data_IF_238690462694
#
_entry.id   IF_238690462694
#
_cell.length_a   1.000
_cell.length_b   1.000
_cell.length_c   1.000
_cell.angle_alpha   90.00
_cell.angle_beta   90.00
_cell.angle_gamma   90.00
#
_symmetry.space_group_name_H-M   'P 1'
#
loop_
_entity.id
_entity.type
_entity.pdbx_description
1 polymer ?
#
# COMPACT_ATOMS: atom_id res chain seq x y z
N UNK A 1 -34.08 7.79 -26.75
CA UNK A 1 -33.21 7.22 -26.17
C UNK A 1 -31.69 7.78 -26.36
N UNK A 2 -30.99 8.07 -27.26
CA UNK A 2 -29.87 8.54 -27.69
C UNK A 2 -29.61 10.49 -26.83
N UNK A 3 -30.39 10.69 -27.05
CA UNK A 3 -30.42 12.11 -26.65
C UNK A 3 -30.55 12.08 -24.85
N UNK A 4 -31.41 11.01 -24.41
CA UNK A 4 -31.38 10.83 -23.09
C UNK A 4 -30.08 10.18 -22.14
N UNK A 5 -29.08 9.47 -23.43
CA UNK A 5 -27.89 9.15 -22.79
C UNK A 5 -26.91 9.63 -23.02
N UNK A 6 -26.95 11.01 -23.69
CA UNK A 6 -25.84 12.08 -24.20
C UNK A 6 -26.44 13.47 -22.86
N UNK A 7 -27.38 13.48 -22.50
CA UNK A 7 -28.10 14.08 -21.31
C UNK A 7 -27.58 13.52 -20.12
N UNK A 8 -27.44 12.40 -19.56
CA UNK A 8 -26.75 11.17 -18.44
C UNK A 8 -25.47 11.54 -18.17
N UNK A 9 -24.83 11.65 -19.82
CA UNK A 9 -23.72 11.88 -19.69
C UNK A 9 -23.13 13.30 -19.35
N UNK A 10 -23.58 14.20 -19.96
CA UNK A 10 -23.30 15.20 -19.44
C UNK A 10 -23.55 16.00 -18.63
N UNK A 11 -24.85 14.97 -17.38
CA UNK A 11 -25.07 15.71 -16.07
C UNK A 11 -24.21 14.97 -15.36
N UNK A 12 -23.42 13.72 -15.73
CA UNK A 12 -22.50 12.39 -14.77
C UNK A 12 -21.08 13.40 -14.91
N UNK A 13 -20.46 14.11 -16.25
CA UNK A 13 -19.05 14.81 -16.67
C UNK A 13 -19.57 16.03 -15.61
N UNK A 14 -20.69 16.99 -15.46
CA UNK A 14 -20.66 18.00 -14.75
C UNK A 14 -20.10 17.56 -13.34
N UNK A 15 -21.15 17.12 -12.79
CA UNK A 15 -20.97 16.69 -11.69
C UNK A 15 -19.84 15.89 -11.13
N UNK A 16 -18.89 14.97 -12.33
CA UNK A 16 -17.17 14.89 -12.06
C UNK A 16 -16.64 15.95 -12.24
N UNK A 17 -17.09 17.20 -12.66
CA UNK A 17 -16.24 18.41 -12.48
C UNK A 17 -16.44 19.24 -11.71
N UNK A 18 -17.50 19.13 -11.12
CA UNK A 18 -17.75 19.83 -9.91
C UNK A 18 -17.79 19.62 -8.80
N UNK A 19 -17.22 17.67 -8.40
CA UNK A 19 -16.92 17.07 -7.33
C UNK A 19 -15.14 17.19 -7.11
N UNK A 20 -14.65 18.01 -8.04
CA UNK A 20 -13.45 17.54 -8.14
C UNK A 20 -12.02 18.90 -8.02
N UNK A 21 -13.29 19.89 -7.00
CA UNK A 21 -12.43 20.64 -6.21
C UNK A 21 -12.76 20.25 -4.66
N UNK A 22 -11.86 20.97 -4.17
CA UNK A 22 -11.90 20.85 -2.54
C UNK A 22 -11.75 19.32 -1.57
N UNK A 23 -10.55 19.54 -0.97
CA UNK A 23 -9.89 18.83 0.29
C UNK A 23 -8.72 18.10 -0.08
N UNK A 24 -7.22 18.86 0.00
CA UNK A 24 -6.38 17.71 -0.07
C UNK A 24 -5.83 16.91 1.60
N UNK A 25 -5.74 15.66 2.17
CA UNK A 25 -5.40 15.30 3.07
C UNK A 25 -3.63 15.75 3.64
N UNK A 26 -4.13 15.91 4.85
CA UNK A 26 -2.56 16.29 5.46
C UNK A 26 -2.37 15.33 6.62
N UNK A 27 -1.62 14.76 6.88
CA UNK A 27 -0.64 13.35 7.52
C UNK A 27 -0.18 14.85 8.89
N UNK A 28 0.28 13.99 9.54
CA UNK A 28 0.92 14.69 11.14
C UNK A 28 2.16 14.86 10.34
N UNK A 29 3.17 14.30 9.73
CA UNK A 29 4.51 15.30 9.30
C UNK A 29 4.39 16.40 7.77
N UNK A 30 3.12 16.21 7.26
CA UNK A 30 2.64 17.41 6.54
C UNK A 30 2.16 18.89 7.71
N UNK A 31 1.38 18.72 8.80
CA UNK A 31 1.00 18.88 9.57
C UNK A 31 2.15 20.16 10.38
N UNK A 32 2.83 19.15 10.65
CA UNK A 32 4.23 19.84 11.64
C UNK A 32 4.89 20.87 10.77
N UNK A 33 4.88 20.19 9.36
CA UNK A 33 5.85 21.23 8.51
C UNK A 33 4.94 22.17 8.12
N UNK A 34 3.68 22.17 8.35
CA UNK A 34 2.74 23.68 7.74
C UNK A 34 2.51 24.37 9.56
N UNK A 35 2.44 23.60 10.38
CA UNK A 35 2.24 24.83 11.85
C UNK A 35 3.64 25.40 12.10
N UNK A 36 4.85 24.65 11.81
CA UNK A 36 6.08 24.92 12.60
C UNK A 36 7.01 24.97 11.30
N UNK A 37 6.94 26.28 10.60
CA UNK A 37 7.32 26.58 9.26
C UNK A 37 9.05 27.06 10.11
N UNK A 38 9.14 26.85 11.12
CA UNK A 38 11.15 26.68 11.45
C UNK A 38 11.88 25.19 11.76
N UNK A 39 11.26 24.06 11.40
CA UNK A 39 11.71 23.08 11.07
C UNK A 39 11.74 23.08 9.66
N UNK A 40 13.35 22.76 9.96
CA UNK A 40 13.86 22.20 8.50
C UNK A 40 14.01 20.98 7.87
N UNK A 41 14.16 20.67 6.16
CA UNK A 41 13.58 20.04 5.85
C UNK A 41 14.59 18.63 6.05
N UNK A 42 16.05 19.04 6.60
CA UNK A 42 16.63 18.48 6.96
C UNK A 42 16.44 17.72 8.78
N UNK A 43 16.07 18.56 9.35
CA UNK A 43 15.70 18.46 11.18
C UNK A 43 14.41 17.37 10.83
N UNK A 44 13.29 17.68 9.80
CA UNK A 44 12.44 16.45 9.89
C UNK A 44 12.90 15.52 9.45
N UNK A 45 13.90 15.18 8.51
CA UNK A 45 13.84 14.07 7.73
C UNK A 45 14.76 13.51 9.19
N UNK A 46 15.82 13.85 10.02
CA UNK A 46 16.01 13.14 11.31
C UNK A 46 15.39 12.47 12.05
N UNK A 47 14.31 13.15 12.11
CA UNK A 47 12.79 12.45 13.26
C UNK A 47 12.20 11.73 12.20
N UNK A 48 12.66 11.90 11.03
CA UNK A 48 11.21 10.39 10.23
C UNK A 48 11.92 9.57 10.29
N UNK A 49 13.43 9.34 10.32
CA UNK A 49 14.45 8.51 9.80
C UNK A 49 14.68 7.69 11.71
N UNK A 50 14.85 8.51 12.32
CA UNK A 50 14.44 7.76 13.92
C UNK A 50 13.46 7.31 14.23
N UNK A 51 12.39 8.08 13.63
CA UNK A 51 10.79 7.23 14.00
C UNK A 51 11.06 5.54 13.41
N UNK A 52 11.16 5.53 11.87
CA UNK A 52 11.61 4.34 11.43
C UNK A 52 12.81 3.15 11.88
N UNK A 53 13.51 3.95 12.69
CA UNK A 53 14.51 2.93 13.25
C UNK A 53 13.92 2.26 14.94
N UNK A 54 13.36 3.12 15.25
CA UNK A 54 12.01 2.82 16.11
C UNK A 54 11.17 1.78 15.80
N UNK A 55 10.74 2.10 14.92
CA UNK A 55 10.07 0.97 14.45
C UNK A 55 10.14 -0.30 13.98
N UNK A 56 11.56 0.35 13.00
CA UNK A 56 12.07 -1.54 12.72
C UNK A 56 12.85 -2.20 13.54
N UNK A 57 13.15 -1.55 14.74
CA UNK A 57 13.54 -2.36 15.73
C UNK A 57 12.70 -3.06 16.52
N UNK A 58 11.42 -2.29 16.82
CA UNK A 58 10.33 -3.63 17.46
C UNK A 58 9.72 -4.34 16.44
N UNK A 59 9.91 -4.13 15.51
CA UNK A 59 8.81 -4.69 14.29
C UNK A 59 9.76 -4.82 13.04
N UNK A 60 10.77 -6.09 13.57
CA UNK A 60 11.39 -6.21 12.09
C UNK A 60 11.06 -6.87 11.03
N UNK A 61 9.93 -8.00 10.76
CA UNK A 61 9.00 -7.90 10.24
C UNK A 61 7.69 -7.25 9.79
N UNK A 62 7.48 -6.78 8.85
CA UNK A 62 6.41 -5.31 8.53
C UNK A 62 6.24 -5.56 6.81
N UNK A 63 4.88 -5.05 6.51
CA UNK A 63 5.14 -4.54 5.37
C UNK A 63 4.81 -2.99 5.38
N UNK A 64 5.05 -2.17 4.39
CA UNK A 64 4.07 -0.84 3.86
C UNK A 64 3.74 -0.85 2.93
N UNK A 65 2.20 -0.42 2.62
CA UNK A 65 1.31 -0.10 1.86
C UNK A 65 1.70 1.12 1.34
N UNK A 66 1.77 1.45 0.24
CA UNK A 66 1.67 3.70 0.04
C UNK A 66 0.63 3.44 -1.36
N UNK A 67 -0.25 4.54 -1.46
CA UNK A 67 -0.41 5.12 -2.13
C UNK A 67 -0.12 6.23 -2.72
N UNK A 68 0.44 6.52 -3.63
CA UNK A 68 1.24 7.74 -4.07
C UNK A 68 -0.08 8.56 -5.65
N UNK A 69 -0.08 9.98 -4.56
CA UNK A 69 -0.13 11.23 -5.91
C UNK A 69 -0.46 10.98 -7.32
N UNK A 70 -0.82 11.48 -8.26
CA UNK A 70 -0.75 11.92 -9.74
C UNK A 70 0.89 12.26 -9.75
N UNK A 71 1.24 11.91 -11.15
CA UNK A 71 2.64 12.66 -11.28
C UNK A 71 2.31 13.40 -12.61
N UNK A 72 3.08 14.68 -12.30
CA UNK A 72 3.10 15.83 -13.54
C UNK A 72 4.76 16.18 -13.82
N UNK A 73 5.90 15.82 -14.27
CA UNK A 73 6.50 15.88 -15.04
C UNK A 73 6.43 17.75 -15.52
N UNK A 74 7.29 19.05 -15.31
CA UNK A 74 7.37 19.88 -15.79
C UNK A 74 7.49 20.28 -16.66
N UNK A 75 8.39 19.43 -17.40
CA UNK A 75 8.70 19.73 -19.16
C UNK A 75 7.72 18.97 -19.92
N UNK A 76 6.48 17.68 -19.31
CA UNK A 76 5.84 17.47 -20.67
C UNK A 76 4.22 17.27 -20.26
N UNK A 77 3.68 18.33 -20.62
CA UNK A 77 1.97 18.53 -21.16
C UNK A 77 1.75 17.22 -22.10
N UNK A 78 2.43 16.54 -22.27
CA UNK A 78 1.30 15.32 -23.32
C UNK A 78 0.98 14.28 -22.20
N UNK A 79 -0.46 13.87 -22.67
CA UNK A 79 -1.24 12.76 -22.20
C UNK A 79 -0.16 11.79 -21.63
N UNK A 80 0.82 11.05 -22.13
CA UNK A 80 1.37 9.71 -21.82
C UNK A 80 2.33 9.57 -20.88
N UNK A 81 2.96 11.07 -20.38
CA UNK A 81 4.14 11.01 -19.51
C UNK A 81 2.47 11.62 -18.12
N UNK A 82 2.16 11.35 -17.85
CA UNK A 82 0.55 11.84 -16.86
C UNK A 82 0.34 10.33 -16.07
N UNK A 83 0.90 10.16 -14.70
CA UNK A 83 0.25 9.05 -14.14
C UNK A 83 -0.87 8.84 -14.21
N UNK A 84 -1.36 7.49 -14.40
CA UNK A 84 -2.74 7.36 -14.30
C UNK A 84 -3.70 7.93 -13.29
N UNK A 85 -4.84 8.27 -13.65
CA UNK A 85 -5.84 9.25 -12.88
C UNK A 85 -6.44 8.38 -11.57
N UNK A 86 -6.01 7.21 -11.44
CA UNK A 86 -5.89 6.21 -10.53
C UNK A 86 -4.81 6.43 -8.99
N UNK A 87 -3.85 7.25 -9.49
CA UNK A 87 -2.85 6.81 -8.76
C UNK A 87 -1.77 5.89 -8.63
N UNK A 88 -0.97 5.57 -7.54
CA UNK A 88 -0.54 4.25 -7.76
C UNK A 88 -0.24 3.85 -6.42
N UNK A 89 -0.04 2.78 -6.38
CA UNK A 89 0.49 1.76 -5.19
C UNK A 89 1.64 0.88 -5.53
N UNK A 90 2.13 1.06 -4.14
CA UNK A 90 3.65 0.60 -4.13
C UNK A 90 3.59 -0.18 -2.44
N UNK A 91 4.41 -1.36 -2.31
CA UNK A 91 4.70 -2.23 -0.97
C UNK A 91 5.95 -2.40 -0.78
N UNK A 92 6.15 -1.69 0.16
CA UNK A 92 7.43 -2.07 0.81
C UNK A 92 7.68 -3.61 2.02
N UNK A 93 8.42 -4.49 1.60
CA UNK A 93 8.35 -5.72 2.22
C UNK A 93 10.05 -5.66 3.54
N UNK A 94 9.84 -5.93 4.62
CA UNK A 94 11.10 -5.50 5.63
C UNK A 94 12.19 -6.79 5.69
N UNK A 95 11.47 -7.48 5.16
CA UNK A 95 12.68 -8.90 5.72
C UNK A 95 12.30 -9.87 4.60
N UNK A 96 12.02 -9.58 2.99
CA UNK A 96 12.22 -9.86 1.82
C UNK A 96 13.28 -8.99 1.14
N UNK A 97 14.19 -9.57 0.60
CA UNK A 97 15.51 -9.70 -0.27
C UNK A 97 15.19 -9.45 -2.05
N UNK A 98 15.76 -9.03 -2.56
CA UNK A 98 16.41 -8.64 -4.11
C UNK A 98 16.92 -10.19 -4.10
N UNK A 99 16.38 -11.49 -4.90
CA UNK A 99 17.16 -13.22 -5.23
C UNK A 99 18.25 -12.33 -6.25
N UNK A 100 19.06 -12.02 -6.10
CA UNK A 100 20.21 -11.98 -7.33
C UNK A 100 20.79 -13.24 -8.18
N UNK A 101 20.51 -14.20 -7.88
CA UNK A 101 20.40 -15.91 -8.72
C UNK A 101 19.19 -15.79 -9.77
N UNK A 102 18.57 -15.08 -9.93
CA UNK A 102 18.10 -14.80 -10.97
C UNK A 102 18.15 -13.74 -12.13
N UNK A 103 18.06 -14.43 -13.11
CA UNK A 103 18.00 -12.95 -14.05
C UNK A 103 16.87 -12.58 -14.60
N UNK A 104 15.49 -11.91 -13.43
CA UNK A 104 14.84 -11.46 -13.48
C UNK A 104 14.50 -11.02 -12.10
N UNK A 105 14.02 -9.57 -11.93
CA UNK A 105 13.32 -9.57 -10.27
C UNK A 105 12.55 -10.33 -9.83
N UNK A 106 13.12 -10.92 -9.02
CA UNK A 106 12.52 -12.33 -7.78
C UNK A 106 13.22 -11.68 -6.61
N UNK A 107 12.56 -12.69 -5.18
CA UNK A 107 12.81 -12.24 -3.77
C UNK A 107 13.37 -13.36 -3.23
N UNK A 108 13.59 -13.50 -1.95
CA UNK A 108 13.99 -14.31 -1.40
C UNK A 108 13.59 -13.60 0.48
N UNK A 109 13.68 -14.17 1.14
CA UNK A 109 13.23 -13.99 2.37
C UNK A 109 15.06 -13.25 2.73
N UNK A 110 15.65 -12.36 3.60
CA UNK A 110 16.60 -11.81 4.05
C UNK A 110 17.35 -12.66 4.62
N UNK A 111 18.40 -13.06 4.58
CA UNK A 111 19.91 -13.47 5.22
C UNK A 111 19.67 -12.68 6.53
N UNK A 112 20.52 -13.41 7.82
CA UNK A 112 20.94 -12.37 8.73
C UNK A 112 22.46 -11.69 8.06
N UNK A 113 23.23 -12.51 7.33
CA UNK A 113 24.10 -12.07 6.26
C UNK A 113 24.19 -11.17 5.50
N UNK A 114 22.29 -10.56 5.16
CA UNK A 114 22.16 -10.18 4.57
C UNK A 114 22.44 -8.63 4.39
N UNK A 115 23.68 -7.89 4.32
CA UNK A 115 24.13 -6.73 5.10
C UNK A 115 23.67 -5.28 4.56
N UNK A 116 23.52 -4.46 5.16
CA UNK A 116 23.34 -3.28 5.62
C UNK A 116 24.40 -2.63 5.04
N UNK A 117 24.37 -2.73 3.64
CA UNK A 117 25.16 -2.01 2.38
C UNK A 117 24.56 -1.22 1.34
N UNK A 118 25.06 -0.24 0.65
CA UNK A 118 24.09 0.43 -0.47
C UNK A 118 23.79 -0.21 -1.31
N UNK A 119 24.38 -1.49 -1.72
CA UNK A 119 24.03 -2.29 -2.65
C UNK A 119 23.21 -3.70 -2.35
N UNK A 120 22.96 -3.88 -0.89
CA UNK A 120 22.18 -4.68 0.14
C UNK A 120 21.39 -4.59 0.66
N UNK A 121 20.90 -3.55 0.99
CA UNK A 121 20.12 -2.69 2.21
C UNK A 121 18.54 -3.58 1.85
N UNK A 122 18.55 -3.95 3.50
CA UNK A 122 17.33 -4.94 3.96
C UNK A 122 15.91 -4.60 3.55
N UNK A 123 15.26 -5.55 3.19
CA UNK A 123 13.59 -5.21 2.82
C UNK A 123 14.35 -4.66 1.02
N UNK A 124 12.64 -4.85 0.91
CA UNK A 124 12.68 -4.68 -0.87
C UNK A 124 11.49 -3.79 -1.12
N UNK A 125 11.10 -2.71 -1.76
CA UNK A 125 10.55 -2.19 -2.61
C UNK A 125 9.67 -2.81 -3.91
N UNK A 126 8.35 -3.10 -3.73
CA UNK A 126 7.96 -3.91 -4.94
C UNK A 126 6.98 -2.43 -5.55
N UNK A 127 6.87 -2.34 -7.34
CA UNK A 127 5.99 -1.77 -7.63
C UNK A 127 5.78 -2.71 -9.35
N UNK A 128 4.88 -2.35 -9.90
CA UNK A 128 4.07 -2.55 -10.59
C UNK A 128 3.69 -1.58 -11.76
N UNK A 129 4.03 -1.85 -13.46
CA UNK A 129 3.86 -1.14 -14.26
C UNK A 129 3.26 -1.56 -15.25
N UNK A 130 2.78 -0.83 -16.45
CA UNK A 130 2.15 -1.39 -17.32
C UNK A 130 3.09 -1.98 -18.24
N UNK A 131 4.17 -1.19 -18.79
CA UNK A 131 5.52 -1.25 -19.35
C UNK A 131 5.98 -2.75 -19.24
N UNK A 132 5.51 -3.61 -18.39
CA UNK A 132 6.31 -4.64 -18.58
C UNK A 132 5.59 -5.70 -19.40
N UNK A 133 6.65 -6.71 -20.22
CA UNK A 133 6.14 -7.50 -21.28
C UNK A 133 6.38 -8.98 -20.28
N UNK A 134 7.06 -9.51 -19.69
CA UNK A 134 7.68 -10.65 -18.67
C UNK A 134 8.06 -10.70 -17.58
N UNK A 135 7.39 -9.78 -16.88
CA UNK A 135 7.23 -9.64 -15.45
C UNK A 135 6.03 -8.78 -14.76
N UNK A 136 5.42 -9.05 -13.97
CA UNK A 136 4.53 -8.17 -13.21
C UNK A 136 5.13 -7.19 -12.49
N UNK A 137 6.01 -6.90 -11.30
CA UNK A 137 7.04 -6.17 -10.52
C UNK A 137 7.93 -6.23 -10.60
N UNK A 138 8.71 -4.63 -10.62
CA UNK A 138 10.05 -4.96 -10.13
C UNK A 138 10.57 -4.88 -8.63
N UNK A 139 11.55 -5.34 -8.14
CA UNK A 139 12.17 -5.19 -6.95
C UNK A 139 13.28 -4.49 -6.84
N UNK A 140 13.08 -3.10 -5.83
CA UNK A 140 14.21 -2.32 -5.46
C UNK A 140 14.46 -2.71 -3.94
N UNK A 141 16.35 -3.01 -3.95
CA UNK A 141 16.41 -3.12 -2.41
C UNK A 141 16.46 -1.94 -1.96
N UNK A 142 16.12 -2.34 -0.06
CA UNK A 142 16.27 -0.99 0.37
C UNK A 142 15.18 0.03 0.43
N UNK A 143 14.67 0.23 1.55
CA UNK A 143 12.94 1.35 1.52
C UNK A 143 13.97 2.82 1.54
N UNK A 144 15.12 3.35 1.27
CA UNK A 144 15.37 4.37 1.21
C UNK A 144 15.76 4.37 -0.39
N UNK A 145 15.95 3.37 -0.93
CA UNK A 145 16.38 3.37 -2.25
C UNK A 145 15.06 3.61 -3.38
N UNK A 146 13.76 2.72 -2.71
CA UNK A 146 12.40 2.72 -3.30
C UNK A 146 11.88 4.08 -2.63
N UNK A 147 11.86 4.51 -1.69
CA UNK A 147 11.05 6.22 -1.48
C UNK A 147 12.00 7.33 -1.60
N UNK A 148 13.12 7.22 -1.04
CA UNK A 148 13.73 8.68 -0.88
C UNK A 148 14.49 9.16 -2.17
N UNK A 149 14.91 7.55 -2.93
CA UNK A 149 16.33 7.41 -3.68
C UNK A 149 17.88 7.99 -2.85
N UNK A 150 19.20 7.77 -3.28
CA UNK A 150 20.27 8.35 -3.27
C UNK A 150 20.72 9.72 -2.31
N UNK A 151 19.47 10.39 -1.87
CA UNK A 151 19.78 11.93 -1.48
C UNK A 151 19.51 12.06 -0.33
N UNK A 152 20.03 12.93 0.75
CA UNK A 152 20.53 13.34 1.94
C UNK A 152 19.04 13.95 2.46
N UNK A 153 18.68 14.47 3.50
CA UNK A 153 17.17 15.09 3.74
C UNK A 153 18.27 17.08 3.57
N UNK A 154 17.36 17.41 2.97
CA UNK A 154 17.61 19.25 2.91
C UNK A 154 17.93 19.28 1.21
N UNK A 155 18.16 18.01 0.62
CA UNK A 155 19.38 18.19 -0.50
C UNK A 155 18.28 18.90 -1.91
N UNK A 156 18.48 19.96 -2.55
CA UNK A 156 17.69 20.32 -3.54
C UNK A 156 17.75 19.46 -4.62
N UNK A 157 16.76 18.85 -5.34
CA UNK A 157 16.37 18.39 -6.11
C UNK A 157 16.20 19.04 -7.31
N UNK A 158 17.49 19.04 -8.30
CA UNK A 158 17.32 19.90 -9.85
C UNK A 158 17.20 19.00 -10.31
N UNK A 159 17.10 19.09 -11.89
CA UNK A 159 17.43 18.37 -13.03
C UNK A 159 18.28 17.92 -12.92
N UNK A 160 19.62 18.21 -13.12
CA UNK A 160 20.71 17.93 -12.86
C UNK A 160 20.70 16.81 -12.15
N UNK A 161 20.38 17.60 -10.69
CA UNK A 161 20.61 15.94 -9.31
C UNK A 161 19.51 14.74 -9.92
N UNK A 162 18.34 15.07 -10.39
CA UNK A 162 17.67 13.66 -10.83
C UNK A 162 18.58 12.66 -12.14
N UNK A 163 19.16 13.69 -13.07
CA UNK A 163 19.87 13.06 -13.97
C UNK A 163 21.43 12.82 -13.30
N UNK A 164 22.05 12.81 -12.66
CA UNK A 164 22.72 11.87 -11.26
C UNK A 164 22.27 11.25 -10.89
N UNK A 165 21.02 10.70 -10.00
CA UNK A 165 20.30 9.70 -9.62
C UNK A 165 20.27 9.04 -10.31
N UNK A 166 19.08 9.11 -11.57
CA UNK A 166 19.21 8.00 -12.16
C UNK A 166 20.66 7.05 -13.13
N UNK A 167 21.72 7.66 -13.32
CA UNK A 167 22.90 7.20 -13.36
C UNK A 167 23.99 5.88 -12.02
N UNK A 168 23.09 6.99 -11.02
CA UNK A 168 23.39 6.06 -10.19
C UNK A 168 22.32 4.73 -9.85
N UNK A 169 21.12 4.89 -10.57
CA UNK A 169 19.71 3.27 -10.94
C UNK A 169 20.55 2.16 -12.38
N UNK A 170 21.37 3.31 -12.96
CA UNK A 170 21.31 2.66 -14.32
C UNK A 170 22.34 1.45 -14.56
N UNK A 171 23.61 1.52 -13.51
CA UNK A 171 24.13 0.50 -12.79
C UNK A 171 23.98 -0.50 -12.41
N UNK A 172 22.71 -0.56 -11.60
CA UNK A 172 22.05 -1.46 -10.37
C UNK A 172 21.33 -2.71 -11.13
N UNK A 173 21.98 -4.13 -11.17
CA UNK A 173 21.70 -5.17 -11.54
C UNK A 173 19.75 -5.32 -10.87
N UNK A 174 19.51 -4.92 -10.69
CA UNK A 174 18.02 -4.54 -10.22
C UNK A 174 16.95 -5.16 -11.16
N UNK A 175 17.28 -4.41 -12.23
CA UNK A 175 16.46 -4.22 -13.93
C UNK A 175 16.82 -5.37 -14.54
N UNK A 176 17.80 -6.26 -13.93
CA UNK A 176 17.98 -6.92 -15.06
C UNK A 176 16.98 -8.37 -15.76
N UNK A 177 17.10 -8.27 -17.21
CA UNK A 177 16.01 -9.32 -17.62
C UNK A 177 14.67 -8.59 -17.96
N UNK A 178 13.80 -7.14 -17.40
CA UNK A 178 12.97 -6.75 -18.01
C UNK A 178 13.01 -6.58 -19.19
N UNK A 179 12.11 -6.77 -19.87
CA UNK A 179 11.18 -6.87 -21.47
C UNK A 179 9.82 -5.54 -21.01
N UNK A 180 10.19 -5.22 -22.43
CA UNK A 180 8.58 -4.25 -22.26
C UNK A 180 7.69 -4.43 -23.48
N UNK A 181 6.26 -4.06 -23.07
CA UNK A 181 5.86 -4.10 -24.25
C UNK A 181 5.80 -3.29 -25.47
N UNK A 182 5.83 -3.45 -26.04
CA UNK A 182 6.14 -2.93 -27.91
C UNK A 182 5.57 -1.37 -28.04
N UNK A 183 4.61 -1.50 -27.64
CA UNK A 183 4.19 0.14 -27.48
C UNK A 183 4.88 1.69 -26.71
N UNK A 184 5.51 0.86 -25.75
CA UNK A 184 6.41 1.33 -24.32
C UNK A 184 8.07 1.40 -25.35
N UNK A 185 8.52 0.48 -26.00
CA UNK A 185 9.61 0.30 -26.38
C UNK A 185 9.65 1.40 -27.49
N UNK A 186 8.62 1.77 -27.94
CA UNK A 186 8.46 2.80 -29.38
C UNK A 186 8.46 4.33 -28.76
N UNK A 187 8.22 4.42 -27.43
CA UNK A 187 8.41 5.66 -27.02
C UNK A 187 10.06 5.84 -26.50
N UNK A 188 10.71 4.40 -26.28
CA UNK A 188 12.40 4.75 -26.19
C UNK A 188 12.74 4.78 -27.24
N UNK A 189 12.11 4.98 -28.43
CA UNK A 189 12.80 4.70 -29.92
C UNK A 189 13.64 3.84 -30.26
N UNK A 190 12.79 3.03 -29.15
CA UNK A 190 13.78 1.37 -29.84
C UNK A 190 12.16 0.79 -30.54
N UNK A 191 12.77 0.47 -31.68
CA UNK A 191 11.43 -0.35 -32.84
C UNK A 191 11.97 -1.48 -33.11
N UNK A 192 11.28 -2.41 -32.60
CA UNK A 192 11.39 -3.76 -33.02
C UNK A 192 12.94 -4.49 -31.51
N UNK A 193 13.17 -5.68 -32.24
CA UNK A 193 14.46 -6.14 -31.06
C UNK A 193 15.68 -5.42 -30.99
N UNK A 194 16.11 -4.07 -31.60
CA UNK A 194 17.05 -3.36 -31.74
C UNK A 194 17.36 -3.04 -30.88
N UNK A 195 16.95 -2.74 -29.53
CA UNK A 195 17.35 -2.26 -28.57
C UNK A 195 18.27 -3.78 -27.43
N UNK A 196 19.79 -2.98 -26.89
CA UNK A 196 20.28 -4.02 -26.14
C UNK A 196 19.05 -3.62 -24.49
N UNK A 197 19.60 -5.01 -24.15
CA UNK A 197 19.01 -4.66 -22.35
C UNK A 197 19.40 -3.48 -21.43
N UNK A 198 20.15 -2.88 -21.70
CA UNK A 198 20.73 -1.62 -20.82
C UNK A 198 20.01 -0.48 -21.65
N UNK A 199 19.68 -0.39 -22.77
CA UNK A 199 18.85 0.49 -23.52
C UNK A 199 17.54 0.44 -22.90
N UNK A 200 17.24 -0.62 -22.82
CA UNK A 200 16.05 -1.12 -22.32
C UNK A 200 15.66 -0.71 -20.64
N UNK A 201 16.56 -1.01 -20.09
CA UNK A 201 16.77 -0.08 -18.48
C UNK A 201 16.95 0.91 -18.26
N UNK A 202 17.75 1.48 -19.13
CA UNK A 202 18.07 2.84 -19.21
C UNK A 202 16.95 4.00 -19.51
N UNK A 203 16.04 3.38 -20.32
CA UNK A 203 14.70 3.95 -20.76
C UNK A 203 13.44 3.89 -19.65
N UNK A 204 13.52 2.48 -19.17
CA UNK A 204 12.51 2.08 -18.07
C UNK A 204 12.81 2.62 -16.75
N UNK A 205 14.12 3.19 -16.59
CA UNK A 205 14.78 4.10 -15.56
C UNK A 205 13.96 5.16 -15.85
N UNK A 206 14.63 6.57 -16.67
CA UNK A 206 14.46 7.38 -17.18
C UNK A 206 13.06 8.08 -16.93
N UNK A 207 11.95 7.34 -17.01
CA UNK A 207 10.25 7.05 -17.33
C UNK A 207 10.05 6.55 -15.87
N UNK A 208 10.27 6.51 -14.97
CA UNK A 208 10.08 5.64 -13.78
C UNK A 208 10.39 6.05 -12.68
N UNK A 209 11.74 6.45 -12.80
CA UNK A 209 11.87 7.29 -11.40
C UNK A 209 10.67 8.36 -10.93
N UNK A 210 10.76 8.73 -9.52
CA UNK A 210 9.97 9.05 -8.58
C UNK A 210 8.17 8.44 -9.47
N UNK A 211 8.33 7.16 -9.29
CA UNK A 211 6.73 6.39 -9.73
C UNK A 211 7.05 4.87 -9.21
N UNK A 212 7.82 4.29 -9.73
CA UNK A 212 8.58 3.16 -9.17
C UNK A 212 9.60 2.72 -8.21
N UNK A 213 10.29 3.96 -7.95
CA UNK A 213 11.52 3.48 -7.10
C UNK A 213 12.05 5.30 -7.09
N UNK A 214 12.15 5.60 -5.75
CA UNK A 214 12.94 6.86 -5.83
C UNK A 214 11.48 8.15 -6.06
N UNK A 215 10.57 7.29 -5.29
CA UNK A 215 8.99 7.88 -5.19
C UNK A 215 8.66 9.61 -4.68
N UNK A 216 9.39 9.55 -3.56
CA UNK A 216 9.61 10.89 -3.05
C UNK A 216 9.99 12.13 -3.72
N UNK A 217 11.01 11.45 -4.92
CA UNK A 217 11.11 12.78 -5.46
C UNK A 217 10.07 13.58 -6.90
N UNK A 218 9.05 12.86 -6.60
CA UNK A 218 8.36 13.72 -7.42
C UNK A 218 6.65 13.65 -6.98
N UNK A 219 6.75 12.63 -5.66
CA UNK A 219 5.09 12.48 -5.15
C UNK A 219 5.27 12.14 -3.66
N UNK A 220 3.78 12.84 -3.07
CA UNK A 220 3.61 12.72 -1.70
C UNK A 220 2.87 11.07 -1.84
N UNK A 221 3.11 10.60 -0.99
CA UNK A 221 2.54 8.77 -0.62
C UNK A 221 2.39 8.61 0.71
N UNK A 222 1.05 8.46 0.16
CA UNK A 222 0.24 8.18 1.83
C UNK A 222 0.51 6.31 2.08
N UNK A 223 0.94 5.91 3.48
CA UNK A 223 1.48 4.82 4.02
C UNK A 223 0.71 4.47 5.29
N UNK A 224 0.45 2.92 4.95
CA UNK A 224 0.20 2.83 6.32
C UNK A 224 1.26 0.78 6.58
N UNK A 225 1.79 0.75 7.43
CA UNK A 225 2.95 0.00 8.07
C UNK A 225 2.31 -0.59 9.38
N UNK A 226 2.30 -2.15 8.53
CA UNK A 226 1.91 -3.40 9.41
C UNK A 226 2.84 -4.49 9.78
N UNK A 227 2.81 -4.85 10.90
CA UNK A 227 3.81 -5.66 11.77
C UNK A 227 2.80 -6.57 11.10
N UNK A 228 3.98 -8.16 10.48
CA UNK A 228 3.10 -9.22 9.98
C UNK A 228 4.19 -10.36 10.27
N UNK A 229 3.89 -11.36 10.75
CA UNK A 229 4.89 -12.77 10.83
C UNK A 229 5.39 -13.17 10.19
N UNK A 230 6.92 -13.47 10.32
CA UNK A 230 7.54 -14.04 9.44
C UNK A 230 7.10 -15.16 8.32
N UNK A 231 6.24 -16.25 8.78
CA UNK A 231 5.71 -16.91 7.97
C UNK A 231 4.85 -16.74 6.68
N UNK A 232 4.04 -15.21 7.36
CA UNK A 232 3.29 -14.61 6.07
C UNK A 232 4.25 -13.47 5.19
N UNK A 233 5.20 -13.15 5.74
CA UNK A 233 6.16 -12.64 4.99
C UNK A 233 6.01 -13.59 3.50
N UNK A 234 6.68 -15.04 4.01
CA UNK A 234 6.89 -15.89 3.49
C UNK A 234 6.15 -16.53 2.14
N UNK A 235 4.70 -16.32 2.56
CA UNK A 235 3.35 -16.31 1.73
C UNK A 235 3.72 -15.81 0.79
N UNK A 236 4.11 -14.26 1.15
CA UNK A 236 4.26 -13.35 0.67
C UNK A 236 5.11 -13.41 -0.48
N UNK A 237 6.39 -13.80 -0.36
CA UNK A 237 7.39 -14.01 -1.28
C UNK A 237 7.06 -14.76 -1.86
N UNK A 238 7.11 -15.75 -1.95
CA UNK A 238 6.13 -16.86 -2.63
C UNK A 238 5.00 -16.74 -3.50
N UNK A 239 4.03 -16.42 -2.92
CA UNK A 239 3.44 -15.50 -4.25
C UNK A 239 3.26 -14.53 -4.89
N UNK A 240 4.37 -13.29 -4.70
CA UNK A 240 5.29 -12.40 -5.94
C UNK A 240 5.88 -13.40 -6.54
N UNK A 241 6.79 -13.97 -5.98
CA UNK A 241 7.73 -14.77 -7.28
C UNK A 241 7.07 -15.80 -7.83
N UNK A 242 5.86 -16.09 -7.58
CA UNK A 242 4.98 -16.89 -8.62
C UNK A 242 4.24 -16.52 -9.79
N UNK A 243 3.90 -15.01 -9.46
CA UNK A 243 3.51 -14.05 -10.42
C UNK A 243 4.51 -13.38 -11.11
N UNK A 244 6.11 -13.67 -11.09
CA UNK A 244 7.04 -12.95 -11.76
C UNK A 244 6.97 -14.41 -13.23
N UNK A 245 7.08 -15.55 -12.13
CA UNK A 245 7.52 -16.51 -12.98
C UNK A 245 6.19 -17.02 -13.97
N UNK A 246 4.97 -16.79 -13.68
CA UNK A 246 3.89 -16.76 -14.55
C UNK A 246 4.52 -16.22 -15.91
N UNK A 247 4.75 -14.59 -15.39
CA UNK A 247 4.55 -14.08 -16.60
C UNK A 247 6.22 -14.28 -17.38
N UNK A 248 7.20 -14.46 -16.79
CA UNK A 248 8.42 -14.79 -17.75
C UNK A 248 8.06 -16.03 -18.84
N UNK A 249 7.49 -17.00 -17.92
CA UNK A 249 6.55 -18.29 -18.69
C UNK A 249 5.82 -18.43 -19.77
N UNK A 250 4.83 -17.20 -19.61
CA UNK A 250 3.73 -17.14 -20.22
C UNK A 250 3.65 -15.88 -21.34
N UNK A 251 4.58 -14.98 -21.11
CA UNK A 251 4.33 -13.63 -21.12
C UNK A 251 3.34 -12.90 -20.02
N UNK A 252 3.10 -11.56 -19.95
CA UNK A 252 2.37 -10.60 -19.46
C UNK A 252 1.56 -9.41 -20.22
N UNK A 253 0.46 -9.65 -19.94
CA UNK A 253 -0.33 -8.52 -20.44
C UNK A 253 -0.99 -7.92 -18.90
N UNK A 254 -0.59 -5.99 -19.09
CA UNK A 254 -1.03 -5.76 -18.03
C UNK A 254 -2.56 -5.14 -18.49
N UNK A 255 -3.63 -5.46 -17.26
CA UNK A 255 -4.81 -4.89 -17.37
C UNK A 255 -4.99 -3.95 -16.09
N UNK A 256 -5.59 -2.86 -16.40
CA UNK A 256 -5.95 -1.75 -15.56
C UNK A 256 -7.23 -1.87 -14.32
N UNK A 257 -7.43 -2.49 -14.75
CA UNK A 257 -9.20 -3.40 -13.74
C UNK A 257 -8.84 -4.34 -13.16
N UNK A 258 -8.33 -5.14 -13.65
CA UNK A 258 -7.84 -7.28 -13.02
C UNK A 258 -6.41 -7.36 -12.43
N UNK A 259 -5.60 -6.52 -13.30
CA UNK A 259 -3.97 -7.05 -12.77
C UNK A 259 -3.18 -5.79 -13.20
N UNK A 260 -3.59 -5.07 -11.79
CA UNK A 260 -2.48 -3.65 -11.80
C UNK A 260 -1.99 -3.93 -10.37
N UNK A 261 -1.49 -2.60 -9.59
CA UNK A 261 -0.59 -2.08 -8.97
C UNK A 261 -1.28 -3.11 -7.47
N UNK A 262 -2.41 -2.27 -7.66
CA UNK A 262 -3.34 -2.68 -6.52
C UNK A 262 -4.09 -3.88 -6.40
N UNK A 263 -4.06 -4.40 -7.30
CA UNK A 263 -4.64 -5.89 -7.26
C UNK A 263 -3.16 -6.76 -6.80
N UNK A 264 -1.88 -6.64 -7.26
CA UNK A 264 -0.94 -7.58 -6.64
C UNK A 264 -0.74 -7.55 -5.26
N UNK A 265 -1.23 -6.21 -5.06
CA UNK A 265 -0.80 -5.85 -3.26
C UNK A 265 -1.33 -6.09 -2.79
N UNK A 266 -2.75 -6.22 -3.41
CA UNK A 266 -3.36 -6.65 -2.59
C UNK A 266 -3.51 -8.09 -2.05
N UNK A 267 -3.14 -8.81 -3.07
CA UNK A 267 -3.27 -10.21 -3.28
C UNK A 267 -2.18 -10.67 -1.95
N UNK A 268 -0.90 -9.83 -2.29
CA UNK A 268 0.14 -9.93 -1.95
C UNK A 268 0.01 -9.99 -0.42
N UNK A 269 -0.52 -8.95 0.05
CA UNK A 269 -0.94 -8.66 1.80
C UNK A 269 -1.98 -9.93 2.03
N UNK A 270 -3.04 -10.39 1.07
CA UNK A 270 -3.70 -11.29 1.62
C UNK A 270 -3.12 -12.82 1.97
N UNK A 271 -2.12 -13.28 1.41
CA UNK A 271 -1.43 -13.79 1.81
C UNK A 271 -0.85 -14.43 3.33
N UNK A 272 -1.34 -12.94 3.70
CA UNK A 272 -1.22 -12.52 5.27
C UNK A 272 -2.41 -13.09 6.15
N UNK A 273 -3.93 -13.55 5.59
CA UNK A 273 -4.87 -13.71 6.37
C UNK A 273 -5.90 -12.27 6.54
N UNK A 274 -5.23 -11.26 6.09
CA UNK A 274 -5.70 -9.62 6.37
C UNK A 274 -6.86 -9.44 5.76
N UNK A 275 -6.61 -9.97 4.26
CA UNK A 275 -8.47 -9.94 3.27
C UNK A 275 -8.33 -11.55 2.98
N UNK A 276 -9.41 -11.30 2.44
CA UNK A 276 -9.71 -12.23 1.30
C UNK A 276 -8.94 -11.96 0.14
N UNK A 277 -8.28 -12.63 -0.75
CA UNK A 277 -7.78 -13.09 -2.06
C UNK A 277 -9.28 -12.16 -3.21
N UNK A 278 -8.66 -11.66 -3.64
CA UNK A 278 -9.39 -10.61 -4.59
C UNK A 278 -9.30 -11.56 -6.38
N UNK A 279 -10.18 -12.42 -6.71
CA UNK A 279 -10.41 -13.12 -7.85
C UNK A 279 -9.57 -12.72 -8.89
N UNK A 280 -8.57 -13.22 -9.54
CA UNK A 280 -8.61 -12.80 -10.98
C UNK A 280 -9.89 -12.91 -11.93
N UNK A 281 -10.89 -12.04 -12.36
CA UNK A 281 -11.69 -12.74 -13.52
C UNK A 281 -10.85 -12.82 -14.58
N UNK A 282 -11.74 -13.15 -15.45
CA UNK A 282 -10.99 -13.56 -16.93
C UNK A 282 -11.55 -12.15 -17.72
N UNK A 283 -10.41 -11.67 -18.37
CA UNK A 283 -10.87 -10.38 -18.99
C UNK A 283 -11.52 -10.14 -20.16
N UNK A 284 -12.91 -10.55 -20.25
CA UNK A 284 -13.86 -10.39 -21.52
C UNK A 284 -14.23 -9.19 -21.82
N UNK A 285 -14.52 -8.83 -22.48
CA UNK A 285 -15.05 -7.41 -23.01
C UNK A 285 -16.48 -6.50 -21.63
N UNK A 286 -17.23 -7.79 -21.29
CA UNK A 286 -18.12 -7.53 -20.31
C UNK A 286 -17.84 -7.00 -18.90
N UNK A 287 -16.53 -7.68 -18.65
CA UNK A 287 -15.72 -7.56 -17.54
C UNK A 287 -15.56 -6.12 -17.35
N UNK A 288 -14.67 -6.15 -18.77
CA UNK A 288 -13.90 -4.96 -18.55
C UNK A 288 -14.65 -3.24 -19.17
N UNK A 289 -16.42 -3.88 -19.45
CA UNK A 289 -17.04 -2.53 -19.63
C UNK A 289 -17.93 -2.53 -18.29
N UNK A 290 -18.54 -3.80 -17.69
CA UNK A 290 -18.61 -3.61 -16.15
C UNK A 290 -17.46 -2.59 -14.84
N UNK A 291 -16.15 -2.84 -15.05
CA UNK A 291 -15.54 -2.19 -14.40
C UNK A 291 -15.58 -0.69 -14.92
N UNK A 292 -15.34 -0.20 -16.28
CA UNK A 292 -15.17 1.08 -16.73
C UNK A 292 -16.80 1.77 -15.97
N UNK A 293 -17.92 0.83 -16.30
CA UNK A 293 -19.51 1.79 -16.34
C UNK A 293 -19.94 1.95 -15.12
N UNK A 294 -18.94 1.44 -14.08
CA UNK A 294 -19.98 1.41 -12.52
C UNK A 294 -18.53 1.82 -11.76
N UNK A 295 -16.91 2.01 -12.08
CA UNK A 295 -16.40 3.31 -11.50
C UNK A 295 -16.87 4.76 -10.87
N UNK A 296 -18.04 5.17 -11.65
CA UNK A 296 -18.91 6.26 -11.47
C UNK A 296 -20.00 6.03 -10.39
N UNK A 297 -20.48 4.82 -10.11
CA UNK A 297 -21.56 4.42 -9.57
C UNK A 297 -21.69 3.83 -8.17
N UNK A 298 -20.46 3.07 -7.89
CA UNK A 298 -20.05 2.39 -6.66
C UNK A 298 -19.91 3.46 -5.31
N UNK A 299 -20.56 4.57 -5.53
CA UNK A 299 -20.99 5.70 -4.35
C UNK A 299 -22.55 6.20 -4.19
N UNK A 300 -22.82 5.54 -5.13
CA UNK A 300 -24.47 6.00 -4.76
C UNK A 300 -25.32 5.35 -3.84
N UNK A 301 -25.77 5.86 -2.76
CA UNK A 301 -26.03 4.79 -1.40
C UNK A 301 -27.49 4.23 -2.16
N UNK A 302 -28.09 3.85 -2.90
CA UNK A 302 -28.67 3.38 -3.37
C UNK A 302 -28.48 1.13 -3.23
N UNK A 303 -29.16 0.94 -2.40
CA UNK A 303 -28.88 -0.75 -2.24
C UNK A 303 -29.18 -1.34 -3.24
N UNK A 304 -30.20 -0.50 -4.02
CA UNK A 304 -30.69 -1.67 -5.40
C UNK A 304 -29.76 -0.94 -6.44
N UNK A 305 -28.92 -0.22 -6.64
CA UNK A 305 -27.66 -0.08 -7.90
C UNK A 305 -26.67 -1.08 -7.31
N UNK A 306 -26.30 -0.81 -6.09
CA UNK A 306 -24.78 -1.58 -5.33
C UNK A 306 -25.28 -2.99 -5.79
N UNK A 307 -26.99 -3.51 -5.61
CA UNK A 307 -27.12 -5.01 -5.77
C UNK A 307 -27.06 -5.17 -7.35
N UNK A 308 -27.36 -3.76 -8.37
CA UNK A 308 -27.74 -4.45 -9.62
C UNK A 308 -26.65 -4.33 -10.40
N UNK A 309 -25.63 -3.51 -10.03
CA UNK A 309 -23.76 -3.80 -10.29
C UNK A 309 -22.77 -4.74 -9.70
N UNK A 310 -23.67 -5.30 -9.05
CA UNK A 310 -23.03 -6.44 -7.99
C UNK A 310 -22.17 -5.94 -7.36
N UNK A 311 -22.49 -6.96 -5.96
CA UNK A 311 -21.44 -6.74 -4.79
C UNK A 311 -19.87 -6.95 -5.02
N UNK A 312 -19.60 -7.46 -6.30
CA UNK A 312 -18.56 -7.39 -6.97
C UNK A 312 -17.10 -5.98 -7.14
N UNK A 313 -18.25 -5.19 -6.79
CA UNK A 313 -17.35 -4.06 -7.48
C UNK A 313 -15.85 -4.14 -6.16
N UNK A 314 -15.96 -4.88 -5.09
CA UNK A 314 -14.91 -4.96 -4.67
C UNK A 314 -13.49 -5.63 -5.20
N UNK A 315 -13.88 -5.97 -6.66
CA UNK A 315 -12.58 -6.26 -7.11
C UNK A 315 -11.69 -5.59 -7.51
N UNK A 316 -12.68 -4.12 -8.22
CA UNK A 316 -11.30 -2.84 -8.47
C UNK A 316 -10.35 -2.94 -7.46
N UNK A 317 -8.91 -2.84 -7.64
CA UNK A 317 -7.92 -2.71 -6.90
C UNK A 317 -7.70 -0.81 -7.54
N UNK A 318 -8.19 -0.24 -6.97
CA UNK A 318 -7.97 1.29 -6.52
C UNK A 318 -7.01 1.52 -5.78
N UNK A 319 -5.69 1.84 -5.78
CA UNK A 319 -4.73 2.23 -4.57
C UNK A 319 -5.05 2.69 -3.44
N UNK A 320 -6.11 3.72 -3.54
CA UNK A 320 -6.53 4.29 -2.00
C UNK A 320 -7.82 3.58 -1.38
N UNK A 321 -8.27 3.01 -2.13
CA UNK A 321 -9.36 1.94 -1.33
C UNK A 321 -9.20 0.96 -0.77
N UNK A 322 -7.77 0.13 -1.41
CA UNK A 322 -6.86 -0.70 -0.55
C UNK A 322 -6.13 -0.37 0.49
N UNK A 323 -5.59 1.03 0.88
CA UNK A 323 -5.12 1.46 2.00
C UNK A 323 -6.10 2.20 2.87
N UNK A 324 -7.21 2.66 2.12
CA UNK A 324 -8.08 2.80 3.63
C UNK A 324 -8.97 0.82 4.37
N UNK A 325 -8.99 0.15 3.04
CA UNK A 325 -9.13 -0.92 3.77
C UNK A 325 -8.23 -1.46 4.66
N UNK A 326 -6.96 -1.04 4.64
CA UNK A 326 -5.47 -1.93 5.28
C UNK A 326 -5.81 -1.18 6.58
N UNK A 327 -6.40 0.14 6.95
CA UNK A 327 -5.59 0.98 8.29
C UNK A 327 -7.44 0.90 8.71
N UNK A 328 -8.61 0.46 7.79
CA UNK A 328 -10.05 0.66 9.03
C UNK A 328 -9.88 -1.03 9.20
N UNK A 329 -9.02 -1.94 8.64
CA UNK A 329 -9.13 -3.76 9.11
C UNK A 329 -7.93 -3.47 10.57
N UNK A 330 -7.18 -2.70 10.38
CA UNK A 330 -6.32 -2.32 11.91
C UNK A 330 -6.89 -1.85 13.20
N UNK A 331 -8.14 -1.32 12.96
CA UNK A 331 -9.17 -0.88 14.00
C UNK A 331 -10.37 -1.59 14.42
N UNK A 332 -11.03 -1.95 13.01
CA UNK A 332 -12.10 -2.39 12.76
C UNK A 332 -12.85 -4.12 12.87
N UNK A 333 -12.29 -4.51 13.68
CA UNK A 333 -12.53 -5.55 14.29
C UNK A 333 -13.02 -5.32 16.05
N UNK A 334 -13.88 -5.22 15.93
CA UNK A 334 -14.90 -4.69 16.80
C UNK A 334 -15.25 -6.17 17.61
N UNK A 335 -14.13 -5.87 18.95
CA UNK A 335 -13.76 -7.37 20.05
C UNK A 335 -14.85 -7.19 20.86
N UNK A 336 -16.03 -5.77 20.37
CA UNK A 336 -17.42 -6.14 21.51
C UNK A 336 -18.25 -6.73 21.00
N UNK A 337 -18.63 -7.15 19.82
CA UNK A 337 -19.34 -7.50 19.29
C UNK A 337 -18.78 -9.14 18.81
N UNK A 338 -19.04 -10.29 19.98
CA UNK A 338 -18.16 -11.21 20.23
C UNK A 338 -18.86 -12.39 19.06
N UNK A 339 -19.95 -11.90 18.79
CA UNK A 339 -20.94 -12.93 17.60
C UNK A 339 -20.47 -12.51 16.07
N UNK A 340 -20.29 -11.00 15.88
CA UNK A 340 -19.80 -11.22 14.66
C UNK A 340 -18.02 -11.61 14.68
N UNK A 341 -17.37 -11.68 15.95
CA UNK A 341 -15.92 -11.65 15.44
C UNK A 341 -15.81 -13.02 15.76
N UNK A 342 -17.00 -14.34 16.32
CA UNK A 342 -16.58 -15.72 15.91
C UNK A 342 -17.50 -15.97 14.62
N UNK A 343 -18.15 -15.00 14.00
CA UNK A 343 -18.66 -15.72 12.10
C UNK A 343 -17.23 -14.90 11.46
N UNK A 344 -16.36 -14.11 11.67
CA UNK A 344 -15.52 -13.61 10.83
C UNK A 344 -14.72 -14.45 10.24
N UNK A 345 -14.51 -14.98 9.66
CA UNK A 345 -14.31 -16.39 8.25
C UNK A 345 -12.41 -15.93 8.34
N UNK A 346 -12.37 -14.85 7.32
CA UNK A 346 -10.93 -14.23 7.60
C UNK A 346 -9.94 -14.51 9.17
N UNK A 347 -10.58 -14.06 10.31
CA UNK A 347 -10.15 -13.91 11.64
C UNK A 347 -10.14 -15.21 12.04
N UNK A 348 -10.72 -16.85 11.88
CA UNK A 348 -11.07 -17.79 12.26
C UNK A 348 -9.62 -17.84 11.43
N UNK A 349 -9.31 -18.08 10.30
CA UNK A 349 -8.84 -18.76 9.03
C UNK A 349 -7.25 -18.38 10.00
N UNK A 350 -7.19 -17.08 10.54
CA UNK A 350 -6.11 -16.16 11.07
C UNK A 350 -5.53 -16.87 11.92
N UNK A 351 -7.02 -16.90 13.26
CA UNK A 351 -6.16 -17.67 14.32
C UNK A 351 -6.67 -19.50 14.71
N UNK A 352 -6.67 -19.91 13.48
CA UNK A 352 -6.27 -21.53 13.75
C UNK A 352 -4.86 -21.96 12.51
N UNK A 353 -4.40 -20.55 11.62
CA UNK A 353 -3.29 -21.19 11.80
C UNK A 353 -1.97 -20.70 12.62
N UNK A 354 -1.57 -22.14 13.10
CA UNK A 354 -0.35 -22.18 13.81
C UNK A 354 0.61 -22.06 13.93
N UNK A 355 1.02 -20.98 12.11
CA UNK A 355 2.12 -20.60 11.96
C UNK A 355 2.35 -18.60 12.02
N UNK A 356 0.72 -18.30 12.96
CA UNK A 356 0.25 -17.19 12.68
C UNK A 356 -0.69 -16.64 13.60
N UNK A 357 -0.07 -15.93 14.32
CA UNK A 357 -0.44 -15.85 15.27
C UNK A 357 -0.87 -14.00 15.36
N UNK A 358 -1.15 -13.53 14.27
CA UNK A 358 -1.42 -12.10 13.83
C UNK A 358 -2.88 -11.82 13.99
N UNK A 359 -3.69 -11.29 15.14
CA UNK A 359 -4.66 -10.61 15.08
C UNK A 359 -5.18 -9.47 13.86
N UNK A 360 -6.21 -9.22 13.25
CA UNK A 360 -6.28 -8.30 12.48
C UNK A 360 -6.32 -6.88 12.73
N UNK A 361 -6.52 -6.28 14.51
CA UNK A 361 -6.23 -5.35 15.24
C UNK A 361 -4.94 -5.58 15.96
N UNK A 362 -3.74 -6.09 15.15
CA UNK A 362 -2.58 -6.13 16.14
C UNK A 362 -1.80 -5.21 15.86
N UNK A 363 -1.27 -5.13 17.37
CA UNK A 363 -0.79 -3.89 17.77
C UNK A 363 0.10 -3.25 16.55
N UNK A 364 0.94 -2.07 16.29
CA UNK A 364 1.94 -1.16 15.80
C UNK A 364 1.56 -0.94 14.45
N UNK A 365 0.31 -0.91 14.18
CA UNK A 365 0.32 -0.26 12.33
C UNK A 365 0.18 1.20 12.84
N UNK A 366 0.98 1.90 11.49
CA UNK A 366 1.16 2.83 11.78
C UNK A 366 0.52 3.53 10.46
N UNK A 367 0.38 4.61 10.65
CA UNK A 367 -0.18 5.73 8.99
C UNK A 367 1.28 6.97 9.03
N UNK A 368 1.50 6.51 8.03
CA UNK A 368 2.79 7.83 7.30
C UNK A 368 2.50 8.78 6.45
N UNK A 369 2.97 9.83 5.97
CA UNK A 369 3.26 10.06 4.81
C UNK A 369 4.86 10.32 4.60
N UNK A 370 5.06 10.01 3.35
CA UNK A 370 6.34 10.09 2.69
C UNK A 370 6.42 11.06 1.91
N UNK A 371 6.41 12.78 2.41
CA UNK A 371 5.80 14.03 1.41
C UNK A 371 6.81 13.99 0.16
N UNK A 372 6.21 14.45 -0.98
CA UNK A 372 7.44 14.52 -1.68
C UNK A 372 8.43 15.96 -1.21
N UNK A 373 9.58 15.82 -1.32
CA UNK A 373 11.01 17.18 -1.00
C UNK A 373 10.10 18.20 -1.32
N UNK A 374 10.76 19.26 -0.42
CA UNK A 374 10.16 20.07 -0.37
C UNK A 374 11.02 21.45 -1.33
N UNK A 375 12.12 21.14 -1.14
CA UNK A 375 13.47 21.49 -2.35
C UNK A 375 13.30 20.63 -3.65
N UNK A 376 12.53 21.33 -4.25
CA UNK A 376 11.88 20.06 -5.25
C UNK A 376 12.20 21.51 -6.41
N UNK A 377 13.33 21.28 -7.69
CA UNK A 377 13.06 21.99 -8.60
C UNK A 377 12.60 21.24 -9.92
N UNK A 378 12.59 20.01 -9.57
CA UNK A 378 13.09 19.17 -11.09
C UNK A 378 11.49 18.90 -11.55
N UNK A 379 10.36 18.71 -10.53
CA UNK A 379 8.94 17.77 -10.46
C UNK A 379 8.28 18.84 -9.55
N UNK A 380 7.17 19.37 -10.75
CA UNK A 380 6.04 20.66 -10.44
C UNK A 380 5.72 19.62 -8.65
N UNK A 381 5.78 20.22 -8.03
CA UNK A 381 4.83 19.70 -6.94
C UNK A 381 3.57 18.97 -7.26
N UNK A 382 3.30 17.62 -7.26
CA UNK A 382 2.27 17.08 -7.68
C UNK A 382 0.80 18.00 -7.17
N UNK A 383 -0.09 18.90 -7.50
CA UNK A 383 -1.14 19.42 -7.07
C UNK A 383 -1.45 18.25 -5.81
N UNK A 384 -1.45 18.63 -4.64
CA UNK A 384 -1.25 17.76 -2.91
C UNK A 384 -2.37 16.97 -2.98
N UNK A 385 -3.51 16.91 -3.71
CA UNK A 385 -4.56 15.95 -3.45
C UNK A 385 -3.35 15.06 -4.63
N UNK A 386 -3.63 13.73 -3.60
CA UNK A 386 -4.43 12.67 -4.03
C UNK A 386 -5.88 13.04 -4.61
N UNK A 387 -6.07 13.28 -5.56
CA UNK A 387 -7.53 13.60 -6.12
C UNK A 387 -8.15 11.86 -6.27
N UNK A 388 -8.28 11.84 -4.96
CA UNK A 388 -8.72 10.80 -4.59
C UNK A 388 -10.12 10.43 -5.57
N UNK A 389 -10.44 9.59 -6.45
CA UNK A 389 -11.38 9.31 -7.04
C UNK A 389 -12.06 8.26 -5.67
N UNK A 390 -11.70 8.66 -4.38
CA UNK A 390 -12.50 8.13 -3.42
C UNK A 390 -14.06 7.79 -3.57
N UNK A 391 -14.17 6.95 -4.39
CA UNK A 391 -15.80 6.18 -3.29
C UNK A 391 -16.17 6.14 -1.95
N UNK A 392 -15.18 6.37 -1.29
CA UNK A 392 -15.65 6.81 0.32
C UNK A 392 -14.47 8.20 1.03
N UNK A 393 -14.71 8.93 0.43
CA UNK A 393 -14.59 10.39 0.72
C UNK A 393 -14.92 10.73 2.41
N UNK A 394 -16.12 10.81 2.25
CA UNK A 394 -16.86 10.73 3.94
C UNK A 394 -16.79 9.68 4.89
N UNK A 395 -15.83 8.74 4.60
CA UNK A 395 -15.06 7.53 5.51
C UNK A 395 -14.06 7.81 5.34
N UNK A 396 -12.95 8.24 4.71
CA UNK A 396 -11.21 8.86 5.12
C UNK A 396 -11.76 9.85 5.57
N UNK A 397 -12.81 10.64 5.72
CA UNK A 397 -13.04 11.87 6.36
C UNK A 397 -13.46 11.85 7.96
N UNK A 398 -13.87 10.72 7.70
CA UNK A 398 -14.34 10.05 9.64
C UNK A 398 -12.49 9.53 10.14
N UNK A 399 -11.88 9.35 9.67
CA UNK A 399 -10.31 9.55 10.22
C UNK A 399 -9.45 10.42 10.24
N UNK A 400 -9.57 11.53 9.40
CA UNK A 400 -8.93 12.98 9.30
C UNK A 400 -9.73 14.06 9.72
N UNK A 401 -11.22 13.92 10.72
CA UNK A 401 -11.93 14.80 10.71
C UNK A 401 -11.52 15.57 12.08
N UNK A 402 -11.95 16.80 11.98
CA UNK A 402 -11.76 17.52 13.73
C UNK A 402 -12.49 16.41 14.55
N UNK A 403 -13.36 15.82 14.54
CA UNK A 403 -14.03 15.14 15.42
C UNK A 403 -13.45 13.69 16.18
N UNK A 404 -12.28 13.70 15.22
CA UNK A 404 -11.37 12.42 15.26
C UNK A 404 -10.04 13.22 15.51
N UNK A 405 -9.99 13.93 16.02
CA UNK A 405 -8.33 14.84 16.39
C UNK A 405 -7.27 13.98 16.83
N UNK A 406 -7.69 12.73 17.92
CA UNK A 406 -7.01 11.78 18.38
C UNK A 406 -6.87 10.77 17.24
N UNK A 407 -7.38 10.30 16.13
CA UNK A 407 -7.12 9.46 15.42
C UNK A 407 -5.70 9.80 14.45
N UNK A 408 -5.41 11.38 14.33
CA UNK A 408 -4.06 11.92 13.61
C UNK A 408 -3.03 11.34 14.34
N UNK A 409 -3.38 12.15 15.69
CA UNK A 409 -2.08 11.20 16.83
C UNK A 409 -2.07 10.01 17.00
N UNK A 410 -3.56 9.22 16.92
CA UNK A 410 -3.58 8.07 17.25
C UNK A 410 -2.71 6.79 15.89
N UNK A 411 -2.55 6.87 14.89
CA UNK A 411 -2.33 6.23 13.89
C UNK A 411 -0.76 6.90 13.50
N UNK A 412 -0.10 7.94 13.59
CA UNK A 412 0.90 8.73 13.70
C UNK A 412 1.88 8.68 14.88
N UNK A 413 1.40 8.17 15.88
CA UNK A 413 2.13 8.31 17.47
C UNK A 413 1.78 6.71 17.88
N UNK A 414 3.43 5.90 17.63
CA UNK A 414 3.18 4.59 18.47
C UNK A 414 2.86 4.29 19.30
N UNK A 415 3.43 5.27 20.49
CA UNK A 415 2.88 4.60 21.73
C UNK A 415 1.43 5.04 22.07
N UNK A 416 0.83 5.98 21.30
CA UNK A 416 -0.80 6.35 21.64
C UNK A 416 -1.66 5.10 20.91
N UNK A 417 -0.97 4.18 19.29
CA UNK A 417 -1.56 3.18 19.29
C UNK A 417 -1.80 1.89 19.81
N UNK A 418 -0.48 1.82 20.36
CA UNK A 418 -0.37 0.77 21.20
C UNK A 418 -1.10 0.74 22.75
N UNK A 419 -0.76 2.11 22.99
CA UNK A 419 -1.78 1.91 24.63
C UNK A 419 -3.43 1.77 24.37
N UNK A 420 -3.59 2.06 23.17
CA UNK A 420 -5.40 1.84 22.88
C UNK A 420 -5.77 0.52 22.12
N UNK A 421 -5.05 -0.23 21.96
CA UNK A 421 -4.97 -1.60 21.19
C UNK A 421 -4.91 -2.39 22.80
N UNK A 422 -4.30 -1.89 23.45
CA UNK A 422 -3.97 -3.01 24.99
C UNK A 422 -5.16 -2.82 25.69
N UNK A 423 -5.60 -1.76 25.72
CA UNK A 423 -7.19 -1.30 26.52
C UNK A 423 -8.13 -1.93 25.73
N UNK A 424 -8.22 -1.88 24.54
CA UNK A 424 -9.46 -2.57 23.71
C UNK A 424 -9.51 -4.14 23.89
N UNK A 425 -7.79 -4.92 23.67
CA UNK A 425 -7.61 -5.92 24.11
C UNK A 425 -8.03 -6.46 25.56
N UNK A 426 -7.52 -5.63 26.97
CA UNK A 426 -8.50 -6.05 27.89
C UNK A 426 -9.76 -5.78 27.99
N UNK A 427 -10.73 -4.96 27.43
CA UNK A 427 -11.96 -4.57 27.69
C UNK A 427 -12.46 -6.22 26.61
N UNK A 428 -11.93 -6.12 26.01
CA UNK A 428 -12.41 -7.83 25.03
C UNK A 428 -12.22 -9.09 26.11
N UNK A 429 -10.68 -8.82 26.62
CA UNK A 429 -10.88 -10.20 27.21
C UNK A 429 -11.94 -10.45 28.82
N UNK A 430 -11.99 -9.35 29.38
CA UNK A 430 -12.80 -9.39 30.67
C UNK A 430 -14.23 -9.86 30.23
N UNK A 431 -14.91 -9.06 28.96
CA UNK A 431 -15.79 -9.19 28.16
C UNK A 431 -16.11 -10.93 27.87
N UNK A 432 -15.21 -11.47 27.50
CA UNK A 432 -15.29 -12.85 27.38
C UNK A 432 -15.61 -13.54 28.29
N UNK A 433 -14.84 -13.41 29.71
CA UNK A 433 -14.90 -14.11 30.70
C UNK A 433 -16.37 -13.63 31.88
N UNK A 434 -16.48 -12.43 31.40
CA UNK A 434 -17.80 -12.45 32.03
C UNK A 434 -19.14 -12.39 31.40
N UNK A 435 -19.00 -13.24 30.36
CA UNK A 435 -20.49 -13.83 30.00
C UNK A 435 -21.18 -15.10 30.76
N UNK A 436 -22.75 -14.80 30.64
CA UNK A 436 -23.32 -15.46 31.23
C UNK A 436 -23.81 -16.69 30.95
N UNK A 437 -23.94 -17.54 31.49
CA UNK A 437 -23.66 -19.27 31.35
C UNK A 437 -24.70 -19.28 29.55
N UNK A 438 -25.83 -18.80 29.42
CA UNK A 438 -26.89 -18.14 28.44
C UNK A 438 -25.88 -18.29 26.96
N UNK A 439 -25.52 -16.95 26.98
CA UNK A 439 -24.53 -15.86 26.36
C UNK A 439 -23.47 -17.09 25.79
N UNK A 440 -22.56 -17.30 26.43
CA UNK A 440 -21.76 -18.49 26.16
C UNK A 440 -21.94 -19.22 25.32
N UNK A 441 -23.41 -20.46 25.79
CA UNK A 441 -24.40 -20.94 25.27
C UNK A 441 -24.55 -20.77 23.81
N UNK A 442 -25.02 -19.74 23.82
CA UNK A 442 -25.50 -18.75 22.54
C UNK A 442 -24.29 -18.82 21.40
N UNK A 443 -22.75 -18.23 22.07
CA UNK A 443 -21.89 -18.18 21.51
C UNK A 443 -21.42 -19.52 21.07
N UNK A 444 -21.16 -20.41 22.06
CA UNK A 444 -21.07 -21.77 21.63
C UNK A 444 -21.89 -22.37 20.80
N UNK A 445 -22.83 -22.36 20.35
CA UNK A 445 -24.07 -22.55 18.92
C UNK A 445 -23.21 -22.54 17.56
N UNK A 446 -22.75 -21.49 17.55
CA UNK A 446 -22.35 -20.59 16.55
C UNK A 446 -20.76 -20.48 16.14
N UNK A 447 -20.32 -21.08 17.36
CA UNK A 447 -18.72 -21.05 17.20
C UNK A 447 -17.99 -22.83 17.22
N UNK A 448 -18.33 -22.80 15.82
CA UNK A 448 -17.83 -24.44 15.63
C UNK A 448 -16.38 -24.82 15.89
N UNK A 449 -15.68 -24.06 15.86
CA UNK A 449 -14.20 -24.30 16.30
C UNK A 449 -13.18 -23.87 17.41
N UNK A 450 -14.06 -23.42 18.80
CA UNK A 450 -14.09 -22.94 19.64
C UNK A 450 -12.89 -22.03 19.70
N UNK A 451 -14.02 -20.97 18.70
CA UNK A 451 -12.57 -19.77 18.81
C UNK A 451 -12.99 -18.46 19.38
N UNK A 452 -13.49 -18.77 20.49
CA UNK A 452 -13.93 -17.99 21.58
C UNK A 452 -12.59 -18.69 22.87
N UNK A 453 -12.03 -19.32 23.05
CA UNK A 453 -11.27 -19.75 23.91
C UNK A 453 -9.65 -19.69 22.94
N UNK A 454 -9.48 -20.12 21.29
CA UNK A 454 -8.15 -19.65 21.13
C UNK A 454 -8.27 -17.75 21.24
N UNK A 455 -9.37 -17.18 20.58
CA UNK A 455 -9.36 -15.83 20.50
C UNK A 455 -8.71 -15.11 21.80
N UNK A 456 -9.55 -15.29 23.66
CA UNK A 456 -8.97 -14.83 24.51
C UNK A 456 -7.78 -15.48 24.26
N UNK A 457 -6.74 -16.22 24.11
CA UNK A 457 -5.24 -16.99 24.53
C UNK A 457 -4.87 -15.67 23.21
N UNK A 458 -5.15 -14.94 22.12
CA UNK A 458 -4.29 -14.47 21.50
C UNK A 458 -4.85 -13.67 22.12
N UNK A 459 -5.95 -13.08 22.12
CA UNK A 459 -5.62 -11.22 22.95
C UNK A 459 -4.74 -11.17 24.53
N UNK A 460 -4.54 -12.46 24.84
CA UNK A 460 -3.74 -12.21 26.20
C UNK A 460 -2.11 -12.48 25.23
N UNK A 461 -1.71 -12.50 24.59
CA UNK A 461 -0.35 -13.09 24.20
C UNK A 461 -0.36 -11.90 23.49
N UNK A 462 -0.82 -10.97 22.54
CA UNK A 462 -0.96 -9.73 21.84
C UNK A 462 -1.02 -8.49 23.62
N UNK A 463 -1.48 -8.85 24.33
CA UNK A 463 -1.49 -7.92 25.06
C UNK A 463 -0.04 -7.50 25.80
N UNK A 464 0.44 -9.25 26.11
CA UNK A 464 1.70 -8.80 26.62
C UNK A 464 3.10 -8.38 25.63
N UNK A 465 2.31 -9.17 24.59
CA UNK A 465 3.58 -8.16 23.69
C UNK A 465 3.38 -6.77 23.50
N UNK A 466 2.38 -6.03 23.40
CA UNK A 466 2.06 -4.43 23.55
C UNK A 466 2.75 -3.88 24.85
N UNK A 467 2.85 -4.65 26.04
CA UNK A 467 3.27 -4.18 26.95
C UNK A 467 4.57 -4.05 27.07
N UNK A 468 5.30 -5.27 26.55
CA UNK A 468 7.24 -5.24 25.81
C UNK A 468 7.31 -4.03 24.69
N UNK A 469 6.76 -3.99 24.22
CA UNK A 469 6.50 -2.60 22.60
C UNK A 469 6.34 -1.76 23.93
N UNK A 470 5.88 -1.37 24.87
CA UNK A 470 5.23 -0.18 25.42
C UNK A 470 6.81 0.55 26.37
N UNK A 471 7.06 -0.70 27.21
CA UNK A 471 8.16 -0.56 27.84
C UNK A 471 9.57 -0.29 26.98
N UNK A 472 9.92 -1.21 25.89
CA UNK A 472 10.73 -0.48 25.01
C UNK A 472 10.80 1.39 24.67
N UNK A 473 9.46 1.69 24.18
CA UNK A 473 9.25 2.74 23.87
C UNK A 473 9.50 3.64 24.98
N UNK A 474 9.50 3.81 25.79
CA UNK A 474 9.57 4.24 27.67
C UNK A 474 10.85 4.47 28.08
N UNK A 475 11.45 3.34 27.67
CA UNK A 475 13.25 3.43 27.76
C UNK A 475 14.02 4.04 27.03
N UNK A 476 13.08 3.72 25.63
CA UNK A 476 14.09 4.66 24.29
C UNK A 476 13.77 6.23 24.76
#
# INVERSE_FOLDING_TARGET
MKHLLIGLNLICLTLMITARNVYSFEFNDLVILKNNPSISETELGEQVDERNEVYDKMHPHFVEMCTASQYIPEEEISFAAKGGTGGHATLFISSACVDGEKNYPALKMCDEQDSVTDEQTRGVGISLNLMFSNIRFVAIPGRDNFYKGPLAWGETITPLKVEEIKKYYYDKPWFKGIKMVEKQMATCRCVGSQCTENEIIKCYIDKNIGIDFASSLARTSYCARLPIPQAGIERMVKYLNQRNEDAQKNGYKYDVILDNCSHIIHNAIAQTGFFDMKKQLNSNRWNQVRGILSEPFADIPLKRIRNWVGGEFGYMSVPTHNLYRLVNRSIDLNLNDLKKVVKNQNLIETLLDPDYSWLPTGSGALVTVLAQRRNNEAFLKGKAGVKLFSLRRGEFQKFTGPDYEDFRDYYSNLYKNLSYHRRKMIEAVLKIERLSSEELQELKSVDKYEILDLLKVKLHENIRKIEQDLNFLELY
#
